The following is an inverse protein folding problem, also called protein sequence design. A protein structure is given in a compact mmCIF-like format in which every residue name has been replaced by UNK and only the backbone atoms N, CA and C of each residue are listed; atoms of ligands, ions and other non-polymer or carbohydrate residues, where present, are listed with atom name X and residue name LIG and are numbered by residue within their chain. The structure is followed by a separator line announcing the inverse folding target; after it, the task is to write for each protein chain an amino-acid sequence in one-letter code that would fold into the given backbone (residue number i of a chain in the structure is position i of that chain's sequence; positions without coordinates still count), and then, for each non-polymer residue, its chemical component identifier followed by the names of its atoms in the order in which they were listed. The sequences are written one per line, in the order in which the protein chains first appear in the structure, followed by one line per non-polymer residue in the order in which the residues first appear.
data_IF_151313590119
#
_entry.id   IF_151313590119
#
_cell.length_a   1.000
_cell.length_b   1.000
_cell.length_c   1.000
_cell.angle_alpha   90.00
_cell.angle_beta   90.00
_cell.angle_gamma   90.00
#
_symmetry.space_group_name_H-M   'P 1'
#
loop_
_entity.id
_entity.type
_entity.pdbx_description
1 polymer ?
#
# COMPACT_ATOMS: atom_id res chain seq x y z
N UNK A 1 -3.67 4.12 9.92
CA UNK A 1 -2.35 3.84 9.30
C UNK A 1 -2.57 2.58 9.39
N UNK A 2 -2.20 1.94 7.83
CA UNK A 2 -2.31 0.75 7.75
C UNK A 2 -0.68 -0.15 8.05
N UNK A 3 -0.64 -0.66 9.11
CA UNK A 3 0.69 -1.15 9.22
C UNK A 3 -0.30 -2.46 9.25
N UNK A 4 -0.04 -3.24 8.14
CA UNK A 4 -0.62 -4.66 8.58
C UNK A 4 -0.13 -4.87 9.60
N UNK A 5 -0.49 -5.46 10.67
CA UNK A 5 -0.36 -6.43 11.73
C UNK A 5 0.89 -5.83 12.70
N UNK A 6 0.74 -4.98 13.25
CA UNK A 6 1.92 -4.26 13.80
C UNK A 6 2.69 -5.36 15.17
N UNK A 7 1.62 -5.90 15.81
CA UNK A 7 2.11 -6.93 16.89
C UNK A 7 2.78 -8.48 16.22
N UNK A 8 2.79 -8.35 14.91
CA UNK A 8 3.63 -9.45 13.90
C UNK A 8 4.34 -9.22 13.56
N UNK A 9 4.62 -7.82 13.12
CA UNK A 9 6.22 -7.28 12.89
C UNK A 9 6.90 -7.16 13.79
N UNK A 10 6.70 -6.65 14.87
CA UNK A 10 6.87 -6.56 16.65
C UNK A 10 7.72 -7.74 16.97
N UNK A 11 6.49 -9.12 16.91
CA UNK A 11 7.30 -10.27 17.18
C UNK A 11 8.54 -10.88 16.50
N UNK A 12 8.21 -10.40 15.14
CA UNK A 12 9.37 -10.67 14.16
C UNK A 12 10.55 -10.22 14.13
N UNK A 13 11.24 -9.23 15.54
CA UNK A 13 12.01 -8.18 15.61
C UNK A 13 12.91 -9.25 16.81
N UNK A 14 12.10 -10.01 17.50
CA UNK A 14 12.27 -10.73 18.46
C UNK A 14 12.13 -10.57 19.85
N UNK A 15 12.67 -10.58 21.37
CA UNK A 15 12.45 -10.64 22.44
C UNK A 15 12.91 -9.38 23.01
N UNK A 16 14.23 -9.09 21.98
CA UNK A 16 15.01 -7.72 22.58
C UNK A 16 13.83 -6.56 22.11
N UNK A 17 13.01 -6.06 21.34
CA UNK A 17 12.12 -5.39 20.99
C UNK A 17 11.29 -4.10 21.82
N UNK A 18 12.27 -3.63 23.09
CA UNK A 18 11.35 -2.58 23.73
C UNK A 18 10.24 -1.62 22.84
N UNK A 19 9.67 -1.36 24.11
CA UNK A 19 8.50 -0.44 23.06
C UNK A 19 9.12 0.69 22.93
N UNK A 20 10.22 1.34 23.61
CA UNK A 20 11.29 2.90 23.02
C UNK A 20 11.65 2.48 21.36
N UNK A 21 12.24 1.09 21.34
CA UNK A 21 12.66 0.59 20.30
C UNK A 21 11.77 0.29 18.83
N UNK A 22 10.97 -0.17 19.25
CA UNK A 22 10.04 -0.26 18.21
C UNK A 22 9.38 1.21 18.08
N UNK A 23 8.80 2.17 18.83
CA UNK A 23 8.83 3.45 18.47
C UNK A 23 9.77 4.54 17.72
N UNK A 24 10.80 4.44 18.40
CA UNK A 24 11.92 5.06 17.18
C UNK A 24 12.45 3.99 15.85
N UNK A 25 12.32 2.78 15.67
CA UNK A 25 12.04 2.19 14.17
C UNK A 25 11.04 2.32 13.74
N UNK A 26 9.69 2.45 14.17
CA UNK A 26 8.91 2.61 13.55
C UNK A 26 8.63 4.10 12.94
N UNK A 27 9.55 4.99 13.70
CA UNK A 27 8.95 6.84 13.50
C UNK A 27 10.29 6.79 12.59
N UNK A 28 11.39 6.45 12.59
CA UNK A 28 12.20 6.24 11.32
C UNK A 28 11.99 5.65 9.83
N UNK A 29 11.45 4.55 10.01
CA UNK A 29 10.87 4.06 9.01
C UNK A 29 9.78 5.10 8.30
N UNK A 30 9.13 5.41 9.06
CA UNK A 30 8.18 6.17 8.73
C UNK A 30 8.82 7.59 7.96
N UNK A 31 9.84 8.15 8.41
CA UNK A 31 10.66 9.45 7.39
C UNK A 31 11.45 8.72 6.52
N UNK A 32 12.24 7.89 6.68
CA UNK A 32 12.93 7.27 5.71
C UNK A 32 12.60 7.11 4.34
N UNK A 33 13.70 7.92 3.34
CA UNK A 33 13.74 7.60 1.73
C UNK A 33 13.84 6.21 1.28
N UNK A 34 12.65 5.97 1.16
CA UNK A 34 12.39 4.37 1.00
C UNK A 34 13.04 4.34 -0.89
N UNK A 35 13.36 5.38 -1.17
CA UNK A 35 13.49 5.52 -2.35
C UNK A 35 11.95 5.40 -3.75
N UNK A 36 12.32 5.76 -5.16
CA UNK A 36 11.16 5.84 -5.80
C UNK A 36 10.84 4.51 -6.35
N UNK A 37 11.20 3.24 -5.89
CA UNK A 37 10.97 2.33 -6.34
C UNK A 37 9.53 1.83 -6.56
N UNK A 38 8.85 1.42 -7.71
CA UNK A 38 7.31 1.58 -7.92
C UNK A 38 7.26 -0.30 -8.08
N UNK A 39 6.15 -1.00 -7.95
CA UNK A 39 5.84 -2.59 -8.07
C UNK A 39 4.42 -2.48 -8.10
N UNK A 40 4.67 -3.56 -9.42
CA UNK A 40 3.59 -3.94 -9.93
C UNK A 40 2.99 -5.45 -9.46
N UNK A 41 2.02 -5.77 -9.18
CA UNK A 41 1.13 -6.65 -9.00
C UNK A 41 -0.09 -7.05 -9.64
N UNK A 42 0.00 -8.05 -10.50
CA UNK A 42 -0.81 -8.06 -11.68
C UNK A 42 -2.01 -9.14 -10.78
N UNK A 43 -3.61 -8.68 -11.05
CA UNK A 43 -4.40 -9.75 -10.55
C UNK A 43 -5.36 -9.88 -11.86
N UNK A 44 -6.42 -10.70 -11.32
CA UNK A 44 -7.44 -11.48 -12.74
C UNK A 44 -8.34 -10.22 -13.35
N UNK A 45 -9.11 -10.62 -14.02
CA UNK A 45 -9.64 -9.86 -14.58
C UNK A 45 -9.16 -8.56 -15.39
N UNK A 46 -7.58 -8.51 -15.78
CA UNK A 46 -6.84 -7.55 -15.98
C UNK A 46 -6.52 -5.84 -15.18
N UNK A 47 -6.68 -6.46 -13.88
CA UNK A 47 -6.89 -5.45 -12.70
C UNK A 47 -5.00 -5.46 -12.78
N UNK A 48 -4.24 -4.29 -12.68
CA UNK A 48 -3.00 -3.91 -11.60
C UNK A 48 -3.04 -3.24 -10.74
N UNK A 49 -2.58 -3.42 -9.32
CA UNK A 49 -2.24 -2.65 -8.59
C UNK A 49 -0.66 -2.44 -8.61
N UNK A 50 -0.15 -0.73 -8.28
CA UNK A 50 1.22 -0.75 -8.57
C UNK A 50 1.28 0.23 -6.71
N UNK A 51 2.53 -0.49 -6.66
CA UNK A 51 3.09 0.04 -4.81
C UNK A 51 4.56 0.73 -4.52
N UNK A 52 4.64 1.45 -4.40
CA UNK A 52 5.96 2.00 -3.40
C UNK A 52 6.44 0.50 -2.64
N UNK A 53 8.17 1.44 -2.11
CA UNK A 53 8.45 -0.17 -1.26
C UNK A 53 7.89 0.30 -0.09
N UNK A 54 6.86 1.20 0.51
CA UNK A 54 6.19 1.20 1.89
C UNK A 54 4.72 0.37 1.62
N UNK A 55 4.62 -0.50 0.40
CA UNK A 55 3.15 -1.09 -0.17
C UNK A 55 2.22 0.09 -0.58
N UNK A 56 2.38 1.38 -0.21
CA UNK A 56 1.40 2.45 -0.38
C UNK A 56 0.78 1.99 -2.45
N UNK A 57 -0.21 2.48 -2.54
CA UNK A 57 -1.01 2.34 -3.74
C UNK A 57 -0.74 3.67 -4.34
N UNK A 58 -0.14 3.61 -5.15
CA UNK A 58 0.31 4.62 -6.08
C UNK A 58 -0.02 4.68 -7.93
N UNK A 59 -0.80 3.33 -8.24
CA UNK A 59 -1.18 3.50 -9.42
C UNK A 59 -2.27 2.10 -9.36
N UNK A 60 -3.45 2.59 -10.30
CA UNK A 60 -4.21 1.43 -10.05
C UNK A 60 -4.72 1.38 -12.15
N UNK A 61 -4.59 0.21 -12.44
CA UNK A 61 -4.94 -0.44 -14.42
C UNK A 61 -5.72 -1.56 -13.98
N UNK A 62 -7.27 -1.08 -14.83
CA UNK A 62 -7.99 -2.39 -15.58
C UNK A 62 -7.61 -2.60 -16.93
N UNK A 63 -6.98 -3.56 -17.31
CA UNK A 63 -7.18 -3.65 -19.18
C UNK A 63 -6.52 -2.72 -19.81
N UNK A 64 -5.13 -1.84 -18.91
CA UNK A 64 -4.36 -1.66 -19.21
C UNK A 64 -4.91 -0.08 -19.39
N UNK A 65 -5.79 0.35 -19.16
CA UNK A 65 -6.30 1.18 -18.28
C UNK A 65 -6.22 2.31 -17.04
N UNK A 66 -5.58 3.56 -16.81
CA UNK A 66 -5.31 4.08 -15.52
C UNK A 66 -6.47 4.18 -15.16
N UNK A 67 -7.03 4.17 -13.60
CA UNK A 67 -8.48 3.99 -13.20
C UNK A 67 -7.83 4.87 -11.81
N UNK A 68 -9.02 6.11 -12.00
CA UNK A 68 -8.87 7.05 -10.58
C UNK A 68 -9.86 6.38 -9.27
N UNK A 69 -9.44 6.54 -8.08
CA UNK A 69 -9.78 5.67 -6.86
C UNK A 69 -11.26 5.88 -6.94
N UNK A 70 -11.68 7.27 -7.22
CA UNK A 70 -13.23 7.68 -7.16
C UNK A 70 -13.82 7.76 -7.95
N UNK A 71 -13.62 6.73 -9.06
CA UNK A 71 -14.54 6.21 -10.56
C UNK A 71 -14.69 5.18 -10.31
N UNK A 72 -13.63 3.79 -9.41
CA UNK A 72 -14.14 2.83 -9.44
C UNK A 72 -15.43 2.52 -8.11
N UNK A 73 -16.26 1.61 -8.85
CA UNK A 73 -17.60 1.06 -8.66
C UNK A 73 -17.37 0.31 -6.66
N UNK A 74 -18.53 0.36 -6.14
CA UNK A 74 -18.30 -0.81 -4.59
C UNK A 74 -17.32 -2.25 -5.11
N UNK A 75 -17.95 -2.40 -5.84
CA UNK A 75 -17.40 -4.26 -6.05
C UNK A 75 -15.80 -3.84 -7.08
N UNK A 76 -15.90 -3.37 -7.50
CA UNK A 76 -14.17 -2.84 -7.77
C UNK A 76 -12.98 -2.51 -6.90
N UNK A 77 -13.83 -1.66 -5.74
CA UNK A 77 -13.24 -1.15 -4.82
C UNK A 77 -13.03 -2.40 -3.70
N UNK A 78 -13.88 -3.27 -3.49
CA UNK A 78 -13.67 -4.48 -2.76
C UNK A 78 -12.12 -5.15 -3.50
N UNK A 79 -12.55 -5.85 -4.79
CA UNK A 79 -11.44 -6.56 -5.21
C UNK A 79 -9.89 -5.74 -5.29
N UNK A 80 -10.14 -4.65 -5.90
CA UNK A 80 -8.79 -3.85 -5.29
C UNK A 80 -7.95 -3.73 -4.07
N UNK A 81 -8.80 -3.43 -3.20
CA UNK A 81 -8.61 -4.01 -1.75
C UNK A 81 -7.83 -5.71 -1.24
N UNK A 82 -8.72 -6.40 -2.63
CA UNK A 82 -8.06 -7.88 -1.99
C UNK A 82 -6.63 -8.18 -2.52
N UNK A 83 -6.82 -7.71 -3.98
CA UNK A 83 -5.25 -7.60 -4.89
C UNK A 83 -4.61 -6.83 -4.03
N UNK A 84 -4.74 -5.82 -3.14
CA UNK A 84 -3.45 -5.30 -2.68
C UNK A 84 -2.99 -5.99 -1.21
N UNK A 85 -3.84 -6.87 -0.41
CA UNK A 85 -3.66 -7.76 0.17
C UNK A 85 -2.81 -9.08 0.02
N UNK A 86 -3.08 -9.24 -1.33
CA UNK A 86 -2.69 -10.78 -1.95
C UNK A 86 -1.17 -9.99 -2.80
N UNK A 87 -0.88 -8.60 -2.99
CA UNK A 87 0.16 -8.39 -3.25
C UNK A 87 1.07 -8.20 -2.17
N UNK A 88 0.46 -7.68 -0.86
CA UNK A 88 1.29 -7.72 0.13
C UNK A 88 1.74 -9.38 0.74
N UNK A 89 0.73 -10.46 0.62
CA UNK A 89 1.19 -11.70 0.78
C UNK A 89 2.30 -12.25 -0.33
N UNK A 90 1.85 -11.88 -1.61
CA UNK A 90 2.73 -12.40 -2.55
C UNK A 90 4.20 -11.68 -2.48
N UNK A 91 4.41 -10.73 -2.06
CA UNK A 91 5.59 -9.53 -1.92
C UNK A 91 6.79 -10.00 -3.20
N UNK A 92 7.13 -11.48 -2.80
CA UNK A 92 8.00 -12.27 -3.70
C UNK A 92 7.59 -12.01 -5.31
N UNK A 93 6.69 -11.96 -5.92
CA UNK A 93 5.90 -12.22 -6.88
C UNK A 93 5.43 -10.56 -7.18
N UNK A 94 6.07 -9.80 -6.77
CA UNK A 94 6.09 -8.19 -6.98
C UNK A 94 7.01 -8.22 -8.20
N UNK A 95 6.55 -7.50 -9.14
CA UNK A 95 7.73 -6.68 -10.03
C UNK A 95 8.26 -5.47 -10.34
N UNK A 96 9.35 -5.19 -10.13
CA UNK A 96 10.03 -3.83 -10.20
C UNK A 96 9.33 -3.13 -11.65
N UNK A 97 9.11 -1.72 -11.37
CA UNK A 97 8.88 -1.55 -12.86
C UNK A 97 9.36 0.10 -12.75
N UNK A 98 9.80 0.68 -13.88
CA UNK A 98 9.88 2.07 -13.57
C UNK A 98 9.10 2.80 -13.26
N UNK A 99 9.71 3.98 -12.00
CA UNK A 99 8.29 4.27 -11.59
C UNK A 99 7.89 5.96 -12.70
N UNK A 100 6.53 5.99 -12.85
CA UNK A 100 6.01 6.79 -13.76
C UNK A 100 6.98 8.49 -12.79
N UNK A 101 6.42 9.41 -14.28
CA UNK A 101 6.89 10.77 -13.29
C UNK A 101 6.35 11.00 -12.34
N UNK A 102 6.63 11.64 -11.02
CA UNK A 102 5.85 12.07 -10.01
C UNK A 102 4.57 12.54 -10.33
N UNK A 103 4.56 13.93 -10.97
CA UNK A 103 3.30 14.40 -11.41
C UNK A 103 2.20 13.42 -12.13
N UNK A 104 2.27 11.91 -12.77
CA UNK A 104 1.29 10.96 -12.73
C UNK A 104 1.14 10.15 -11.80
N UNK A 105 1.76 10.12 -10.69
CA UNK A 105 1.22 9.15 -9.53
C UNK A 105 -0.28 9.79 -8.98
N UNK A 106 -0.80 8.66 -8.69
CA UNK A 106 -2.02 8.77 -7.70
C UNK A 106 -2.12 9.70 -6.41
N UNK A 107 -0.95 10.47 -5.99
CA UNK A 107 -0.49 11.30 -4.93
C UNK A 107 0.77 11.86 -4.54
N UNK A 108 1.72 12.76 -5.91
CA UNK A 108 2.86 13.00 -5.77
C UNK A 108 2.56 14.92 -5.31
N UNK A 109 1.48 14.87 -3.88
CA UNK A 109 1.23 15.96 -3.14
C UNK A 109 2.31 16.02 -2.09
N UNK A 110 3.56 16.13 -2.42
CA UNK A 110 4.55 16.64 -0.91
C UNK A 110 3.73 17.03 0.70
N UNK A 111 2.37 16.73 0.86
CA UNK A 111 1.54 16.74 2.26
C UNK A 111 1.06 15.19 2.32
N UNK A 112 1.04 14.95 3.47
CA UNK A 112 0.72 13.67 4.29
C UNK A 112 -0.57 14.03 4.39
N UNK A 113 -1.56 13.41 2.83
CA UNK A 113 -2.79 13.24 3.30
C UNK A 113 -2.82 11.91 2.64
N UNK A 114 -2.65 10.74 3.39
CA UNK A 114 -3.86 9.46 3.40
C UNK A 114 -4.88 9.59 2.91
N UNK A 115 -4.88 9.07 1.91
CA UNK A 115 -6.22 8.86 1.00
C UNK A 115 -7.23 8.00 2.10
N UNK A 116 -8.30 8.90 2.34
CA UNK A 116 -9.26 8.06 3.24
C UNK A 116 -10.40 7.05 2.88
N UNK A 117 -9.96 6.29 2.35
CA UNK A 117 -10.23 5.08 1.36
C UNK A 117 -9.65 3.83 2.29
N UNK A 118 -10.31 3.57 3.44
CA UNK A 118 -11.43 2.37 3.88
C UNK A 118 -11.49 2.56 5.66
N UNK A 119 -12.26 3.69 5.98
CA UNK A 119 -13.20 3.27 7.00
C UNK A 119 -14.67 2.93 6.79
N UNK A 120 -13.95 1.33 6.51
CA UNK A 120 -15.54 0.33 6.96
C UNK A 120 -15.76 0.27 8.33
N UNK A 121 -16.30 1.24 9.07
CA UNK A 121 -17.06 0.83 10.48
C UNK A 121 -18.22 -0.05 10.46
N UNK A 122 -17.54 -1.03 10.63
CA UNK A 122 -18.58 -2.38 10.91
C UNK A 122 -19.37 -1.92 12.59
N UNK A 123 -20.19 -1.07 12.61
CA UNK A 123 -21.10 -0.84 13.88
C UNK A 123 -21.93 -2.23 14.35
N UNK A 124 -21.42 -2.84 14.88
CA UNK A 124 -22.25 -3.88 15.48
C UNK A 124 -22.85 -2.86 16.69
N UNK A 125 -24.45 -3.13 16.76
CA UNK A 125 -25.29 -3.05 17.87
C UNK A 125 -25.40 -4.78 17.93
#
# INVERSE_FOLDING_TARGET
MLTVRPEMLRAMMGDGMTDRMWEVTTSHARTCDAGDKVYAYAGQHGATVYVNSLCQLVRLEFAGVECAAQQLTRAQKAYVHQLYVEAFEQRHSLQEVEPLPAAMLLHASSSSSSLPMLQSKQHIL
#
